data_IF_497570711773
#
_entry.id   IF_497570711773
#
_cell.length_a   1.000
_cell.length_b   1.000
_cell.length_c   1.000
_cell.angle_alpha   90.00
_cell.angle_beta   90.00
_cell.angle_gamma   90.00
#
_symmetry.space_group_name_H-M   'P 1'
#
loop_
_entity.id
_entity.type
_entity.pdbx_description
1 polymer ?
#
# COMPACT_ATOMS: atom_id res chain seq x y z
N UNK A 1 31.08 16.52 3.35
CA UNK A 1 29.61 15.80 4.12
C UNK A 1 29.59 16.30 5.32
N UNK A 2 28.41 17.13 5.42
CA UNK A 2 28.08 17.61 7.12
C UNK A 2 27.65 16.10 7.64
N UNK A 3 27.89 15.54 8.81
CA UNK A 3 27.93 14.11 9.09
C UNK A 3 26.30 14.55 9.96
N UNK A 4 25.91 15.81 10.42
CA UNK A 4 24.44 15.36 10.75
C UNK A 4 23.45 15.86 9.67
N UNK A 5 23.70 16.12 8.43
CA UNK A 5 22.96 15.69 7.19
C UNK A 5 22.55 14.36 6.84
N UNK A 6 23.75 13.54 6.91
CA UNK A 6 23.67 12.07 6.49
C UNK A 6 22.90 11.58 7.98
N UNK A 7 23.33 11.87 8.85
CA UNK A 7 22.08 11.50 10.42
C UNK A 7 20.79 11.67 9.99
N UNK A 8 20.24 12.89 9.40
CA UNK A 8 18.94 13.22 8.84
C UNK A 8 18.55 12.26 7.93
N UNK A 9 19.08 12.08 7.04
CA UNK A 9 18.64 11.53 5.91
C UNK A 9 18.50 10.05 6.26
N UNK A 10 19.02 9.44 7.38
CA UNK A 10 19.03 7.97 7.60
C UNK A 10 18.47 8.25 8.62
N UNK A 11 17.13 9.01 9.18
CA UNK A 11 16.58 9.24 10.15
C UNK A 11 15.12 8.90 9.65
N UNK A 12 15.02 9.73 7.82
CA UNK A 12 14.09 9.98 7.33
C UNK A 12 13.53 8.75 6.74
N UNK A 13 14.52 7.85 6.62
CA UNK A 13 14.51 6.36 5.40
C UNK A 13 13.46 5.70 6.84
N UNK A 14 14.36 5.76 7.95
CA UNK A 14 14.19 4.68 9.38
C UNK A 14 11.87 5.53 9.75
N UNK A 15 12.20 6.45 9.60
CA UNK A 15 10.48 6.78 9.93
C UNK A 15 9.70 6.54 8.34
N UNK A 16 10.27 6.56 6.97
CA UNK A 16 9.52 5.82 6.05
C UNK A 16 9.16 4.66 6.34
N UNK A 17 10.17 3.67 6.71
CA UNK A 17 10.03 2.13 7.02
C UNK A 17 9.34 2.09 8.00
N UNK A 18 9.29 2.26 9.05
CA UNK A 18 8.58 2.38 10.31
C UNK A 18 6.88 2.24 9.77
N UNK A 19 6.67 3.63 9.25
CA UNK A 19 5.37 4.15 8.78
C UNK A 19 4.65 2.82 7.74
N UNK A 20 5.66 2.76 6.77
CA UNK A 20 4.99 1.26 5.93
C UNK A 20 5.05 0.18 6.62
N UNK A 21 5.70 -0.45 7.92
CA UNK A 21 5.08 -1.68 8.53
C UNK A 21 3.84 -1.27 9.31
N UNK A 22 3.58 -0.25 9.23
CA UNK A 22 2.24 0.06 10.22
C UNK A 22 1.00 0.01 9.11
N UNK A 23 1.56 0.20 8.46
CA UNK A 23 0.55 0.60 6.62
C UNK A 23 0.31 -1.06 6.30
N UNK A 24 1.32 -1.69 6.20
CA UNK A 24 1.37 -3.46 6.54
C UNK A 24 0.38 -3.74 7.12
N UNK A 25 0.34 -3.77 8.43
CA UNK A 25 -0.22 -4.14 9.31
C UNK A 25 -2.07 -3.66 8.98
N UNK A 26 -2.17 -2.60 9.08
CA UNK A 26 -3.44 -1.63 7.95
C UNK A 26 -3.99 -2.77 7.14
N UNK A 27 -3.58 -2.80 6.04
CA UNK A 27 -3.48 -3.68 4.82
C UNK A 27 -3.80 -4.95 5.15
N UNK A 28 -3.20 -5.58 5.94
CA UNK A 28 -3.38 -7.24 6.74
C UNK A 28 -4.55 -7.41 7.65
N UNK A 29 -5.17 -6.55 8.42
CA UNK A 29 -6.08 -6.07 9.28
C UNK A 29 -7.34 -6.17 8.76
N UNK A 30 -7.43 -5.18 7.76
CA UNK A 30 -8.65 -5.01 6.76
C UNK A 30 -9.06 -5.93 6.14
N UNK A 31 -8.13 -6.85 5.59
CA UNK A 31 -8.22 -7.87 5.25
C UNK A 31 -9.12 -9.36 5.75
N UNK A 32 -8.47 -9.72 7.12
CA UNK A 32 -8.31 -10.45 7.81
C UNK A 32 -10.30 -9.94 8.42
N UNK A 33 -10.64 -8.20 8.54
CA UNK A 33 -12.14 -8.00 9.05
C UNK A 33 -13.38 -8.30 7.88
N UNK A 34 -12.67 -7.79 6.16
CA UNK A 34 -13.62 -8.48 5.56
C UNK A 34 -13.87 -9.68 5.83
N UNK A 35 -12.76 -10.82 5.65
CA UNK A 35 -13.23 -12.28 5.40
C UNK A 35 -13.53 -12.78 6.76
N UNK A 36 -13.64 -12.42 7.81
CA UNK A 36 -14.33 -12.73 9.26
C UNK A 36 -15.14 -12.01 9.36
N UNK A 37 -15.78 -11.23 9.29
CA UNK A 37 -17.02 -9.94 9.07
C UNK A 37 -16.57 -9.50 10.56
N UNK A 38 -14.86 -8.86 11.15
CA UNK A 38 -14.57 -8.49 12.30
C UNK A 38 -15.45 -7.23 12.10
N UNK A 39 -16.37 -6.64 12.43
CA UNK A 39 -16.44 -5.36 12.53
C UNK A 39 -15.58 -4.30 13.75
N UNK A 40 -15.06 -5.06 14.66
CA UNK A 40 -14.60 -4.11 16.07
C UNK A 40 -13.53 -3.86 14.67
N UNK A 41 -12.35 -5.07 14.43
CA UNK A 41 -11.09 -5.35 14.07
C UNK A 41 -11.26 -4.04 12.95
N UNK A 42 -12.60 -3.77 11.74
CA UNK A 42 -12.42 -3.05 10.68
C UNK A 42 -12.30 -1.33 11.55
N UNK A 43 -13.00 -1.33 12.21
CA UNK A 43 -12.96 0.29 13.11
C UNK A 43 -11.81 0.39 13.55
N UNK A 44 -10.69 -0.35 13.96
CA UNK A 44 -9.44 -0.57 14.73
C UNK A 44 -8.48 0.51 13.20
N UNK A 45 -8.56 -0.09 12.49
CA UNK A 45 -8.19 0.10 11.13
C UNK A 45 -8.52 1.44 10.19
N UNK A 46 -9.55 1.92 10.58
CA UNK A 46 -10.16 3.03 10.44
C UNK A 46 -9.54 4.47 11.30
N UNK A 47 -9.55 3.65 12.27
CA UNK A 47 -8.65 4.60 13.41
C UNK A 47 -7.56 4.89 13.60
N UNK A 48 -6.73 3.98 12.81
CA UNK A 48 -5.12 4.28 12.96
C UNK A 48 -5.07 5.35 11.66
N UNK A 49 -5.73 5.33 10.45
CA UNK A 49 -5.92 6.55 9.46
C UNK A 49 -5.68 7.67 9.85
N UNK A 50 -6.20 8.97 10.78
CA UNK A 50 -5.50 9.73 11.22
C UNK A 50 -4.24 9.70 12.03
N UNK A 51 -4.33 8.54 12.49
CA UNK A 51 -2.31 8.61 12.71
C UNK A 51 -1.31 8.86 11.90
N UNK A 52 -1.53 7.60 10.83
CA UNK A 52 -0.91 7.75 9.61
C UNK A 52 -0.87 8.96 8.92
N UNK A 53 -2.23 9.83 9.03
CA UNK A 53 -1.93 11.05 8.25
C UNK A 53 -0.53 11.73 8.97
N UNK A 54 -1.00 12.10 10.69
CA UNK A 54 -0.08 13.03 11.40
C UNK A 54 0.96 12.41 10.96
N UNK A 55 1.63 11.41 10.80
CA UNK A 55 3.19 11.04 11.03
C UNK A 55 3.45 11.10 9.44
N UNK A 56 2.52 11.16 8.10
CA UNK A 56 3.11 12.06 7.03
C UNK A 56 3.21 13.46 7.29
N UNK A 57 2.26 14.11 7.40
CA UNK A 57 2.83 15.41 7.59
C UNK A 57 3.88 15.74 8.94
N UNK A 58 4.76 14.64 9.28
CA UNK A 58 5.29 14.78 10.00
C UNK A 58 6.84 14.66 9.13
N UNK A 59 6.67 14.02 8.18
CA UNK A 59 7.44 13.22 7.50
C UNK A 59 8.05 14.41 6.50
N UNK A 60 6.87 14.73 5.87
CA UNK A 60 6.91 15.89 5.14
C UNK A 60 7.50 17.42 5.88
N UNK A 61 7.10 17.56 6.76
CA UNK A 61 7.97 18.40 7.39
C UNK A 61 9.33 18.43 8.05
N UNK A 62 9.80 17.57 7.85
CA UNK A 62 11.02 17.21 8.49
C UNK A 62 12.12 16.90 6.84
N UNK A 63 11.28 16.17 5.72
CA UNK A 63 11.69 16.91 4.50
C UNK A 63 12.35 18.13 3.61
N UNK A 64 10.96 19.20 4.67
CA UNK A 64 10.88 20.55 4.19
C UNK A 64 11.80 21.43 4.80
N UNK A 65 12.21 20.70 5.97
CA UNK A 65 13.02 21.54 6.92
C UNK A 65 14.65 21.56 6.59
N UNK A 66 14.76 20.27 6.23
CA UNK A 66 16.49 19.70 5.42
C UNK A 66 16.17 20.63 4.36
N UNK A 67 15.08 20.70 3.44
CA UNK A 67 15.56 21.55 1.87
C UNK A 67 16.04 22.65 2.67
N UNK A 68 15.54 23.38 3.55
CA UNK A 68 15.80 24.64 4.21
C UNK A 68 16.95 25.00 4.60
N UNK A 69 17.76 24.04 5.50
CA UNK A 69 18.82 24.36 6.27
C UNK A 69 20.02 23.59 5.43
N UNK A 70 19.58 22.76 4.08
CA UNK A 70 20.59 22.05 4.23
C UNK A 70 21.07 22.15 2.70
N UNK A 71 19.84 22.75 2.09
CA UNK A 71 20.57 23.16 0.41
C UNK A 71 20.62 22.37 -0.01
N UNK A 72 20.02 20.87 0.03
CA UNK A 72 21.17 19.75 -0.71
C UNK A 72 20.89 20.00 -2.24
N UNK A 73 21.96 19.32 -3.24
CA UNK A 73 21.93 19.10 -4.38
C UNK A 73 21.83 17.81 -4.98
N UNK A 74 21.60 17.92 -6.71
CA UNK A 74 21.95 16.80 -7.34
C UNK A 74 21.45 15.45 -6.57
N UNK A 75 22.03 14.30 -5.80
CA UNK A 75 21.62 13.39 -5.37
C UNK A 75 20.72 13.59 -4.16
N UNK A 76 21.39 14.56 -3.49
CA UNK A 76 21.17 14.46 -2.15
C UNK A 76 19.60 14.89 -2.04
N UNK A 77 19.70 16.07 -3.14
CA UNK A 77 18.25 16.72 -3.42
C UNK A 77 16.64 15.06 -3.58
N UNK A 78 17.47 14.83 -4.55
CA UNK A 78 16.13 13.67 -5.16
C UNK A 78 16.36 12.63 -3.89
N UNK A 79 16.81 12.75 -3.04
CA UNK A 79 16.98 11.72 -1.93
C UNK A 79 15.47 12.04 -1.04
N UNK A 80 15.83 13.62 -0.54
CA UNK A 80 14.71 14.32 -0.25
C UNK A 80 13.13 14.44 -0.75
N UNK A 81 13.64 14.82 -2.16
CA UNK A 81 12.26 14.67 -2.66
C UNK A 81 11.53 13.34 -3.02
N UNK A 82 12.55 12.40 -3.30
CA UNK A 82 12.25 10.70 -3.38
C UNK A 82 10.94 10.42 -2.17
N UNK A 83 11.38 10.92 -0.88
CA UNK A 83 11.33 10.74 0.82
C UNK A 83 9.74 11.05 0.64
N UNK A 84 9.61 12.54 0.13
CA UNK A 84 8.44 12.90 -0.17
C UNK A 84 7.22 12.48 -1.16
N UNK A 85 8.20 11.37 -2.02
CA UNK A 85 6.81 10.89 -2.92
C UNK A 85 6.34 9.20 -2.23
N UNK A 86 7.54 8.78 -1.65
CA UNK A 86 7.23 7.72 -1.21
C UNK A 86 6.51 7.91 0.33
N UNK A 87 6.58 9.07 1.08
CA UNK A 87 5.58 9.15 2.26
C UNK A 87 4.34 9.14 1.62
N UNK A 88 3.69 10.56 0.42
CA UNK A 88 2.44 10.43 0.22
C UNK A 88 2.41 8.40 -0.74
N UNK A 89 2.81 7.58 -1.05
CA UNK A 89 2.59 6.48 -1.83
C UNK A 89 2.32 5.38 -0.81
N UNK A 90 2.86 5.68 0.62
CA UNK A 90 2.55 5.15 1.74
C UNK A 90 1.11 5.87 2.42
N UNK A 91 1.04 6.65 2.54
CA UNK A 91 -0.54 7.36 3.04
C UNK A 91 -1.44 6.47 2.10
N UNK A 92 -1.41 6.39 0.83
CA UNK A 92 -2.46 5.96 -0.28
C UNK A 92 -2.63 4.95 -0.01
N UNK A 93 -1.68 4.11 0.69
CA UNK A 93 -1.95 2.87 0.69
C UNK A 93 -3.05 2.31 2.16
N UNK A 94 -2.67 3.03 2.96
CA UNK A 94 -3.42 3.31 4.21
C UNK A 94 -4.78 3.60 3.97
N UNK A 95 -5.09 5.05 2.57
CA UNK A 95 -6.64 5.08 2.01
C UNK A 95 -6.77 4.09 1.87
N UNK A 96 -6.57 3.06 1.16
CA UNK A 96 -7.31 1.63 0.87
C UNK A 96 -7.49 1.33 1.81
N UNK A 97 -6.61 0.89 2.59
CA UNK A 97 -6.84 -0.50 3.72
C UNK A 97 -7.94 0.37 4.53
N UNK A 98 -8.22 1.74 5.00
CA UNK A 98 -9.71 2.11 5.14
C UNK A 98 -10.57 1.90 4.47
N UNK A 99 -10.56 2.19 3.35
CA UNK A 99 -12.08 1.84 2.13
C UNK A 99 -12.57 0.33 2.03
N UNK A 100 -11.33 -0.65 2.38
CA UNK A 100 -11.29 -2.02 2.59
C UNK A 100 -11.71 -2.36 4.09
N UNK A 101 -11.66 -1.67 5.07
CA UNK A 101 -12.51 -1.92 6.05
C UNK A 101 -14.13 -1.41 6.59
N UNK A 102 -13.91 -0.14 5.60
CA UNK A 102 -15.61 -0.04 5.53
C UNK A 102 -16.13 -0.75 4.72
N UNK A 103 -16.13 -1.29 3.60
CA UNK A 103 -16.79 -3.08 2.73
C UNK A 103 -16.54 -4.01 3.64
N UNK A 104 -15.48 -4.35 4.87
CA UNK A 104 -15.79 -4.64 6.05
C UNK A 104 -16.75 -4.91 6.92
N UNK A 105 -17.19 -3.42 7.25
CA UNK A 105 -18.64 -3.16 8.02
C UNK A 105 -19.75 -3.21 7.17
N UNK A 106 -19.61 -2.76 5.75
CA UNK A 106 -20.98 -3.18 5.26
C UNK A 106 -20.82 -4.54 4.66
N UNK A 107 -20.58 -5.24 4.24
CA UNK A 107 -20.45 -6.95 4.77
C UNK A 107 -21.12 -7.75 5.54
N UNK A 108 -20.44 -6.92 6.55
CA UNK A 108 -21.14 -7.88 8.19
C UNK A 108 -22.18 -7.21 8.28
N UNK A 109 -22.91 -6.08 7.59
CA UNK A 109 -24.13 -5.73 7.88
C UNK A 109 -25.35 -6.33 7.21
N UNK A 110 -24.98 -6.87 5.74
CA UNK A 110 -25.69 -7.80 4.75
C UNK A 110 -25.89 -9.46 5.85
N UNK A 111 -27.25 -9.48 5.80
CA UNK A 111 -27.54 -11.05 5.79
C UNK A 111 -27.23 -11.49 4.97
N UNK A 112 -26.69 -12.36 4.80
CA UNK A 112 -25.54 -13.47 3.80
C UNK A 112 -26.29 -14.81 4.88
N UNK A 113 -26.98 -15.49 4.05
CA UNK A 113 -26.97 -17.30 4.27
C UNK A 113 -26.34 -18.17 4.20
N UNK A 114 -25.51 -18.73 5.13
CA UNK A 114 -24.43 -19.34 5.68
C UNK A 114 -24.24 -20.32 4.50
N UNK A 115 -25.05 -20.45 3.31
CA UNK A 115 -24.51 -21.17 2.34
C UNK A 115 -23.83 -20.44 0.68
N UNK A 116 -23.53 -19.74 1.32
CA UNK A 116 -22.86 -19.01 0.29
C UNK A 116 -21.22 -18.99 0.04
N UNK A 117 -21.09 -19.10 -1.07
CA UNK A 117 -19.03 -19.78 -1.43
C UNK A 117 -18.84 -18.26 -1.00
N UNK A 118 -17.92 -18.17 0.07
CA UNK A 118 -16.98 -16.69 0.17
C UNK A 118 -15.66 -16.75 -0.50
N UNK A 119 -15.86 -15.70 -1.12
CA UNK A 119 -14.21 -15.32 -1.87
C UNK A 119 -13.23 -15.43 -0.78
N UNK A 120 -12.16 -16.50 -1.92
CA UNK A 120 -10.90 -16.47 -1.09
C UNK A 120 -9.72 -15.53 -1.67
N UNK A 121 -9.30 -14.67 -0.61
CA UNK A 121 -8.30 -13.13 -0.93
C UNK A 121 -6.94 -13.76 -0.82
N UNK A 122 -7.12 -15.35 -0.13
CA UNK A 122 -5.84 -15.36 0.79
C UNK A 122 -4.36 -15.07 -0.40
N UNK A 123 -4.98 -15.90 -1.85
CA UNK A 123 -3.62 -15.61 -2.36
C UNK A 123 -2.75 -14.30 -2.94
N UNK A 124 -4.23 -13.68 -3.08
CA UNK A 124 -4.22 -11.97 -3.38
C UNK A 124 -3.39 -11.59 -2.36
N UNK A 125 -3.73 -11.78 -1.50
CA UNK A 125 -3.42 -11.22 0.54
C UNK A 125 -1.79 -11.03 0.37
N UNK A 126 -1.40 -12.77 0.39
CA UNK A 126 -0.37 -12.63 0.37
C UNK A 126 0.64 -12.41 -0.34
N UNK A 127 0.14 -12.38 -2.23
CA UNK A 127 1.10 -11.60 -3.22
C UNK A 127 1.13 -10.30 -2.85
N UNK A 128 0.26 -9.35 -2.91
CA UNK A 128 0.35 -7.89 -2.35
C UNK A 128 1.37 -7.74 -0.97
N UNK A 129 0.94 -8.25 -0.11
CA UNK A 129 1.83 -8.08 1.14
C UNK A 129 3.39 -8.48 1.11
N UNK A 130 3.59 -9.65 0.30
CA UNK A 130 4.84 -10.10 -0.38
C UNK A 130 5.81 -9.06 -0.71
N UNK A 131 5.33 -8.30 -1.76
CA UNK A 131 5.57 -7.22 -2.41
C UNK A 131 5.79 -5.70 -1.82
N UNK A 132 5.21 -5.62 -1.04
CA UNK A 132 4.93 -4.77 0.37
C UNK A 132 6.09 -4.81 0.88
N UNK A 133 6.69 -5.95 1.39
CA UNK A 133 7.27 -6.29 2.70
C UNK A 133 8.98 -6.15 1.72
N UNK A 134 8.90 -6.56 0.30
CA UNK A 134 9.90 -6.66 -0.33
C UNK A 134 10.67 -4.86 -0.85
N UNK A 135 9.68 -4.42 -1.04
CA UNK A 135 9.62 -2.51 -0.90
C UNK A 135 10.39 -1.61 0.43
N UNK A 136 9.37 -2.43 1.48
CA UNK A 136 10.25 -1.70 2.73
C UNK A 136 11.60 -2.55 2.41
N UNK A 137 11.78 -3.51 2.20
CA UNK A 137 13.40 -3.61 1.99
C UNK A 137 14.22 -2.93 0.89
N UNK A 138 14.05 -2.79 0.21
CA UNK A 138 14.01 -1.39 -0.94
C UNK A 138 14.49 -0.14 -0.24
N UNK A 139 13.47 0.22 0.75
CA UNK A 139 13.75 1.50 0.94
C UNK A 139 14.88 1.15 1.96
N UNK A 140 14.92 0.23 2.80
CA UNK A 140 15.69 0.45 3.64
C UNK A 140 17.53 -0.05 3.63
N UNK A 141 17.29 -1.11 2.44
CA UNK A 141 18.74 -1.49 2.24
C UNK A 141 19.32 -0.64 0.89
N UNK A 142 18.11 -0.06 0.00
CA UNK A 142 18.76 0.67 -1.33
C UNK A 142 18.72 -0.29 -2.58
N UNK A 143 18.57 -1.30 -2.52
CA UNK A 143 18.90 -2.34 -3.54
C UNK A 143 18.18 -2.65 -4.53
N UNK A 144 18.86 -1.41 -5.44
CA UNK A 144 18.13 -1.20 -6.81
C UNK A 144 17.79 -2.63 -7.86
N UNK A 145 18.52 -4.02 -7.47
CA UNK A 145 18.25 -5.31 -8.08
C UNK A 145 17.22 -5.93 -7.73
N UNK A 146 16.70 -5.49 -6.35
CA UNK A 146 15.44 -6.38 -5.43
C UNK A 146 14.10 -5.32 -6.29
N UNK A 147 14.54 -4.19 -6.38
CA UNK A 147 13.32 -2.61 -6.36
C UNK A 147 13.02 -3.11 -8.35
N UNK A 148 13.82 -3.51 -9.27
CA UNK A 148 13.82 -4.16 -10.60
C UNK A 148 12.51 -5.12 -10.76
N UNK A 149 13.16 -6.64 -9.76
CA UNK A 149 12.25 -7.48 -9.61
C UNK A 149 10.90 -7.19 -9.25
N UNK A 150 10.81 -6.63 -8.68
CA UNK A 150 9.74 -5.89 -7.45
C UNK A 150 8.21 -5.34 -8.86
N UNK A 151 9.42 -4.31 -9.82
CA UNK A 151 8.61 -3.81 -11.34
C UNK A 151 8.19 -4.51 -12.20
N UNK A 152 9.29 -5.57 -12.18
CA UNK A 152 8.70 -6.84 -13.40
C UNK A 152 7.68 -7.47 -12.76
N UNK A 153 7.39 -7.71 -11.36
CA UNK A 153 6.37 -8.58 -11.50
C UNK A 153 4.55 -7.76 -11.77
N UNK A 154 4.73 -6.44 -11.81
CA UNK A 154 3.64 -6.05 -11.85
C UNK A 154 2.17 -6.56 -12.50
N UNK A 155 1.98 -7.55 -13.70
CA UNK A 155 1.28 -8.24 -14.35
C UNK A 155 0.35 -9.42 -13.32
N UNK A 156 0.98 -9.83 -11.92
CA UNK A 156 0.66 -11.16 -11.55
C UNK A 156 -0.49 -10.48 -10.52
N UNK A 157 -0.53 -9.44 -9.87
CA UNK A 157 -1.64 -8.88 -8.62
C UNK A 157 -2.54 -8.47 -9.94
N UNK A 158 -2.53 -7.84 -11.09
CA UNK A 158 -3.23 -7.61 -12.36
C UNK A 158 -4.23 -9.00 -12.84
N UNK A 159 -3.51 -9.82 -12.79
CA UNK A 159 -4.07 -10.90 -13.25
C UNK A 159 -5.33 -11.72 -12.50
N UNK A 160 -4.89 -11.53 -11.20
CA UNK A 160 -5.32 -12.11 -10.16
C UNK A 160 -7.08 -11.12 -9.87
N UNK A 161 -6.76 -9.59 -9.96
CA UNK A 161 -7.64 -8.90 -9.79
C UNK A 161 -8.83 -9.32 -11.37
N UNK A 162 -8.18 -9.66 -12.19
CA UNK A 162 -9.45 -9.96 -13.68
C UNK A 162 -9.99 -11.16 -13.20
N UNK A 163 -9.47 -11.98 -12.90
CA UNK A 163 -10.08 -13.14 -12.32
C UNK A 163 -10.88 -12.94 -10.81
N UNK A 164 -10.80 -12.41 -10.28
CA UNK A 164 -11.52 -12.07 -9.02
C UNK A 164 -12.81 -11.33 -9.34
N UNK A 165 -12.84 -10.68 -10.83
CA UNK A 165 -13.80 -9.67 -11.12
C UNK A 165 -14.68 -10.57 -12.23
N UNK A 166 -13.97 -11.57 -13.01
CA UNK A 166 -14.74 -12.70 -14.16
C UNK A 166 -15.66 -13.58 -12.61
N UNK A 167 -14.92 -14.05 -11.89
CA UNK A 167 -15.95 -14.98 -10.63
C UNK A 167 -17.12 -14.25 -10.27
N UNK A 168 -16.50 -12.69 -9.59
CA UNK A 168 -17.75 -12.34 -9.20
C UNK A 168 -18.84 -11.63 -10.34
N UNK A 169 -18.21 -11.43 -11.33
CA UNK A 169 -20.10 -11.11 -12.61
C UNK A 169 -20.12 -12.51 -12.34
N UNK A 170 -19.82 -13.70 -13.13
CA UNK A 170 -20.77 -15.05 -12.62
C UNK A 170 -20.94 -15.68 -11.99
N UNK A 171 -20.99 -15.02 -10.58
CA UNK A 171 -21.84 -15.03 -9.20
C UNK A 171 -22.82 -14.59 -9.02
N UNK A 172 -22.63 -13.23 -9.56
CA UNK A 172 -24.27 -12.04 -9.72
C UNK A 172 -24.73 -12.37 -10.32
N UNK A 173 -24.93 -13.17 -11.61
CA UNK A 173 -25.56 -13.68 -12.45
C UNK A 173 -26.54 -15.04 -11.95
N UNK A 174 -25.60 -15.71 -11.02
CA UNK A 174 -26.21 -17.15 -10.51
C UNK A 174 -26.84 -17.01 -9.08
N UNK A 175 -26.50 -15.68 -8.33
CA UNK A 175 -26.95 -15.09 -7.20
C UNK A 175 -27.08 -13.67 -7.23
N UNK A 176 -28.43 -13.04 -7.71
CA UNK A 176 -28.46 -11.89 -7.63
C UNK A 176 -28.73 -10.98 -6.21
N UNK A 177 -29.38 -12.35 -5.36
CA UNK A 177 -29.74 -11.69 -3.84
C UNK A 177 -28.24 -11.02 -2.88
N UNK A 178 -27.12 -11.93 -3.73
CA UNK A 178 -25.30 -11.32 -3.01
C UNK A 178 -24.93 -10.13 -3.61
N UNK A 179 -25.68 -9.62 -4.78
CA UNK A 179 -24.88 -8.69 -5.47
C UNK A 179 -23.96 -7.42 -4.87
N UNK A 180 -24.97 -6.98 -3.38
CA UNK A 180 -24.12 -5.67 -2.73
C UNK A 180 -22.64 -6.78 -2.29
N UNK A 181 -22.80 -8.01 -1.76
CA UNK A 181 -21.15 -8.60 -1.41
C UNK A 181 -20.35 -9.03 -2.00
N UNK A 182 -21.11 -9.09 -3.97
CA UNK A 182 -19.83 -9.02 -4.95
C UNK A 182 -18.96 -8.08 -5.37
N UNK A 183 -20.21 -6.79 -5.26
CA UNK A 183 -19.65 -5.50 -5.39
C UNK A 183 -18.67 -5.10 -4.50
N UNK A 184 -18.32 -5.54 -3.31
CA UNK A 184 -17.68 -5.29 -1.90
C UNK A 184 -16.28 -5.99 -2.39
N UNK A 185 -16.49 -7.02 -2.83
CA UNK A 185 -15.72 -8.25 -3.23
C UNK A 185 -14.32 -7.37 -4.59
N UNK A 186 -15.20 -6.99 -5.83
CA UNK A 186 -14.81 -6.54 -6.39
C UNK A 186 -14.10 -5.13 -6.14
N UNK A 187 -14.39 -4.50 -5.39
CA UNK A 187 -13.77 -3.07 -4.63
C UNK A 187 -12.85 -3.50 -3.92
N UNK A 188 -12.78 -4.74 -2.84
CA UNK A 188 -11.65 -4.91 -2.32
C UNK A 188 -10.41 -5.57 -3.45
N UNK A 189 -10.43 -6.52 -4.18
CA UNK A 189 -9.68 -6.93 -5.03
C UNK A 189 -8.92 -5.30 -5.97
N UNK A 190 -9.76 -4.76 -5.89
CA UNK A 190 -9.22 -3.12 -7.13
C UNK A 190 -8.10 -2.37 -5.95
N UNK A 191 -8.92 -2.55 -4.74
CA UNK A 191 -8.11 -1.89 -3.65
C UNK A 191 -6.81 -2.61 -3.68
N UNK A 192 -6.71 -3.47 -3.42
CA UNK A 192 -5.10 -4.53 -3.19
C UNK A 192 -4.33 -4.44 -4.51
N UNK A 193 -5.31 -4.20 -5.89
CA UNK A 193 -4.26 -3.83 -6.95
C UNK A 193 -3.97 -2.23 -7.20
N UNK A 194 -4.12 -1.38 -6.46
CA UNK A 194 -3.91 -0.26 -6.10
C UNK A 194 -2.72 -0.46 -5.34
N UNK A 195 -2.51 -0.81 -4.19
CA UNK A 195 -1.61 -1.08 -3.00
C UNK A 195 -0.30 -1.76 -3.90
N UNK A 196 -0.31 -3.01 -4.62
CA UNK A 196 0.57 -3.18 -5.83
C UNK A 196 1.15 -2.32 -6.22
N UNK A 197 0.25 -1.44 -6.87
CA UNK A 197 0.64 -0.16 -8.07
C UNK A 197 1.52 0.62 -7.03
N UNK A 198 1.46 0.99 -5.68
CA UNK A 198 2.22 2.30 -5.50
C UNK A 198 3.43 1.29 -4.64
N UNK A 199 3.13 0.17 -4.47
CA UNK A 199 4.62 -0.93 -3.96
C UNK A 199 5.77 -0.55 -4.52
N UNK A 200 5.29 -0.62 -6.11
CA UNK A 200 6.10 -0.56 -7.60
C UNK A 200 6.05 1.17 -7.79
N UNK A 201 5.62 2.28 -7.71
CA UNK A 201 5.93 3.61 -7.56
C UNK A 201 6.81 3.99 -6.47
N UNK A 202 6.96 3.49 -5.37
CA UNK A 202 8.17 3.55 -4.64
C UNK A 202 9.12 2.76 -5.14
N UNK A 203 9.35 1.45 -5.47
CA UNK A 203 10.63 0.95 -6.06
C UNK A 203 11.18 2.24 -6.83
N UNK A 204 10.30 2.18 -8.27
CA UNK A 204 10.58 3.38 -9.18
C UNK A 204 11.20 4.83 -8.57
N UNK A 205 10.96 4.77 -7.84
CA UNK A 205 11.33 6.08 -7.06
C UNK A 205 12.64 6.12 -6.41
N UNK A 206 12.88 4.55 -6.03
CA UNK A 206 14.22 4.18 -5.44
C UNK A 206 15.43 4.22 -6.57
N UNK A 207 14.72 2.85 -7.53
CA UNK A 207 15.66 3.59 -8.71
C UNK A 207 15.97 5.00 -9.60
N UNK A 208 14.91 5.50 -9.31
CA UNK A 208 15.28 7.19 -9.65
C UNK A 208 16.63 7.47 -8.51
N UNK A 209 16.34 7.18 -7.79
CA UNK A 209 17.06 7.99 -6.46
C UNK A 209 18.61 7.28 -6.86
N UNK A 210 19.09 6.13 -7.26
CA UNK A 210 20.31 5.76 -7.24
C UNK A 210 20.44 5.76 -9.01
N UNK A 211 19.61 6.08 -9.64
CA UNK A 211 20.59 6.13 -10.88
C UNK A 211 20.39 7.66 -11.54
N UNK A 212 19.42 8.32 -11.13
CA UNK A 212 19.31 9.50 -11.64
C UNK A 212 18.12 9.57 -12.89
N UNK A 213 17.31 8.23 -13.73
CA UNK A 213 17.13 7.94 -14.83
C UNK A 213 15.41 7.37 -14.25
N UNK A 214 14.77 8.26 -14.65
CA UNK A 214 13.01 8.10 -14.59
C UNK A 214 12.51 6.81 -15.11
N UNK A 215 12.01 5.91 -14.65
CA UNK A 215 11.97 4.56 -14.90
C UNK A 215 10.59 4.50 -15.20
N UNK A 216 9.52 5.34 -15.39
CA UNK A 216 8.32 4.88 -15.28
C UNK A 216 7.78 4.95 -16.66
N UNK A 217 6.70 4.26 -17.18
CA UNK A 217 6.19 3.78 -18.62
C UNK A 217 7.50 3.51 -19.35
N UNK A 218 8.65 2.44 -18.94
CA UNK A 218 9.28 1.66 -19.61
C UNK A 218 8.62 0.54 -20.30
#
# INVERSE_FOLDING_TARGET
>A
MNHHFITELNHLRQQLCNQGRVVEQAIRQAIQAFQTGDVALAYCVMDYDAKIDQEEIRIEEECLKILALYQPVARDLRTVISCIKMNASLERMADFAGHMAERAVHVASLSLDGNQEMFDFSPMEHLVLEQLQDTLKVIETSDACLAYKIIERDDEVDAMRREHRVHARAALASSPAFAEYFIDCIGLARDLERIADLAIEICQQMVYLQTGSIVRHA
#
